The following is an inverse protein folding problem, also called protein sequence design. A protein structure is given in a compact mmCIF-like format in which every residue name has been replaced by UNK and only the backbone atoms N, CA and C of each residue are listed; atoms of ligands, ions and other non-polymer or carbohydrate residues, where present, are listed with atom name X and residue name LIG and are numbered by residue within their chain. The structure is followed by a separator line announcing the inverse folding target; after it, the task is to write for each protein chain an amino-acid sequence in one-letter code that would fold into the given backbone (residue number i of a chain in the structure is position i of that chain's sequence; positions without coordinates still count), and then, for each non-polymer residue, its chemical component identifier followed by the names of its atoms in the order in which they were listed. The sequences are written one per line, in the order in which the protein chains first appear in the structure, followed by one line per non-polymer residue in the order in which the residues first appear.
data_IF_429098820119
#
_entry.id   IF_429098820119
#
_cell.length_a   1.000
_cell.length_b   1.000
_cell.length_c   1.000
_cell.angle_alpha   90.00
_cell.angle_beta   90.00
_cell.angle_gamma   90.00
#
_symmetry.space_group_name_H-M   'P 1'
#
loop_
_entity.id
_entity.type
_entity.pdbx_description
1 polymer ?
#
# COMPACT_ATOMS: atom_id res chain seq x y z
N UNK A 1 -25.14 -13.71 -15.27
CA UNK A 1 -24.21 -12.97 -14.32
C UNK A 1 -23.03 -13.26 -13.56
N UNK A 2 -22.22 -13.92 -14.27
CA UNK A 2 -21.07 -14.29 -13.61
C UNK A 2 -19.77 -14.43 -14.11
N UNK A 3 -19.75 -13.05 -14.01
CA UNK A 3 -18.17 -12.41 -15.26
C UNK A 3 -17.85 -11.24 -14.64
N UNK A 4 -17.90 -10.90 -13.43
CA UNK A 4 -17.54 -9.84 -12.71
C UNK A 4 -16.48 -9.64 -11.64
N UNK A 5 -16.32 -10.77 -10.91
CA UNK A 5 -15.61 -11.00 -9.77
C UNK A 5 -13.79 -11.47 -10.10
N UNK A 6 -13.34 -12.56 -11.26
CA UNK A 6 -12.53 -12.41 -11.76
C UNK A 6 -11.24 -11.89 -12.35
N UNK A 7 -12.06 -10.54 -13.15
CA UNK A 7 -11.38 -9.23 -13.68
C UNK A 7 -11.09 -8.87 -12.82
N UNK A 8 -11.32 -8.07 -11.74
CA UNK A 8 -11.19 -7.25 -10.78
C UNK A 8 -9.32 -7.64 -10.90
N UNK A 9 -9.07 -9.27 -10.25
CA UNK A 9 -8.08 -9.77 -9.92
C UNK A 9 -7.01 -9.97 -10.93
N UNK A 10 -7.24 -9.09 -12.55
CA UNK A 10 -6.40 -9.41 -13.48
C UNK A 10 -5.81 -7.75 -13.77
N UNK A 11 -6.67 -6.83 -13.16
CA UNK A 11 -6.28 -5.78 -13.51
C UNK A 11 -5.66 -4.72 -12.80
N UNK A 12 -5.71 -4.97 -11.16
CA UNK A 12 -4.80 -4.82 -9.99
C UNK A 12 -3.27 -5.32 -10.00
N UNK A 13 -2.76 -5.39 -11.13
CA UNK A 13 -1.58 -5.50 -11.51
C UNK A 13 -0.78 -4.03 -10.64
N UNK A 14 -1.10 -3.85 -10.06
CA UNK A 14 -0.64 -2.97 -9.02
C UNK A 14 0.52 -2.51 -8.98
N UNK A 15 1.00 -1.11 -8.88
CA UNK A 15 2.49 -0.79 -8.19
C UNK A 15 2.44 -1.20 -6.42
N UNK A 16 3.38 -1.70 -5.91
CA UNK A 16 3.85 -2.06 -4.83
C UNK A 16 4.76 -1.01 -3.99
N UNK A 17 4.41 -0.49 -2.76
CA UNK A 17 4.67 0.52 -2.17
C UNK A 17 5.39 -0.36 -1.30
N UNK A 18 7.01 0.62 -0.32
CA UNK A 18 7.24 -0.05 0.88
C UNK A 18 6.50 0.78 2.13
N UNK A 19 6.39 0.13 3.00
CA UNK A 19 5.65 1.09 4.14
C UNK A 19 6.62 0.28 5.25
N UNK A 20 7.42 1.13 5.72
CA UNK A 20 8.45 1.05 7.07
C UNK A 20 7.50 1.15 8.24
N UNK A 21 7.69 0.30 9.53
CA UNK A 21 6.83 0.49 10.53
C UNK A 21 7.65 1.07 11.46
N UNK A 22 7.12 1.38 12.82
CA UNK A 22 8.19 2.05 13.63
C UNK A 22 8.86 1.20 13.92
N UNK A 23 9.16 -0.01 14.37
CA UNK A 23 9.79 -0.90 15.05
C UNK A 23 11.20 -1.73 13.69
N UNK A 24 10.90 -1.17 12.43
CA UNK A 24 11.93 -0.82 11.69
C UNK A 24 11.70 -2.13 10.44
N UNK A 25 10.86 -2.66 10.67
CA UNK A 25 10.07 -3.77 9.52
C UNK A 25 9.47 -2.85 7.82
N UNK A 26 9.81 -3.45 7.26
CA UNK A 26 9.69 -2.81 5.77
C UNK A 26 8.12 -4.42 5.19
N UNK A 27 7.39 -3.34 4.95
CA UNK A 27 6.17 -4.28 3.99
C UNK A 27 6.46 -4.16 2.97
N UNK A 28 5.99 -4.67 1.85
CA UNK A 28 5.69 -4.21 0.57
C UNK A 28 3.84 -4.79 0.36
N UNK A 29 3.18 -2.96 -0.11
CA UNK A 29 1.96 -3.44 0.14
C UNK A 29 1.71 -2.87 -1.26
N UNK A 30 0.05 -3.52 -1.88
CA UNK A 30 -0.45 -2.67 -3.11
C UNK A 30 -0.76 -1.35 -2.91
N UNK A 31 -0.61 -0.75 -3.74
CA UNK A 31 -0.94 0.54 -3.74
C UNK A 31 -2.34 0.74 -3.40
N UNK A 32 -3.20 0.01 -4.61
CA UNK A 32 -4.42 0.06 -4.00
C UNK A 32 -5.30 -0.36 -2.43
N UNK A 33 -4.36 -1.23 -1.82
CA UNK A 33 -4.63 -1.19 -0.50
C UNK A 33 -3.90 -0.67 0.17
N UNK A 34 -3.06 0.10 0.14
CA UNK A 34 -2.50 1.37 0.95
C UNK A 34 -3.44 2.60 0.79
N UNK A 35 -3.92 2.82 -0.36
CA UNK A 35 -4.94 3.70 -1.00
C UNK A 35 -6.01 3.82 0.06
N UNK A 36 -6.46 2.77 0.84
CA UNK A 36 -7.60 2.41 1.52
C UNK A 36 -7.41 3.71 2.82
N UNK A 37 -6.68 3.52 3.27
CA UNK A 37 -5.87 4.95 4.31
C UNK A 37 -5.94 5.83 3.49
N UNK A 38 -6.73 6.96 3.97
CA UNK A 38 -6.91 7.96 3.61
C UNK A 38 -5.25 8.92 3.51
N UNK A 39 -4.70 9.04 4.88
CA UNK A 39 -3.35 9.51 4.79
C UNK A 39 -2.21 8.89 3.71
N UNK A 40 -2.21 7.80 3.93
CA UNK A 40 -1.01 7.04 2.34
C UNK A 40 -1.41 7.37 0.72
N UNK A 41 -2.74 7.21 0.79
CA UNK A 41 -3.66 8.01 -0.33
C UNK A 41 -3.18 9.34 -0.68
N UNK A 42 -3.23 10.20 0.69
CA UNK A 42 -2.74 11.49 0.24
C UNK A 42 -1.46 12.01 0.15
N UNK A 43 -0.40 11.13 1.15
CA UNK A 43 0.51 10.98 0.71
C UNK A 43 1.71 10.10 -0.62
N UNK A 44 1.11 9.54 -1.34
CA UNK A 44 1.07 8.76 -2.53
C UNK A 44 0.55 10.23 -3.50
N UNK A 45 -0.30 10.44 -3.46
CA UNK A 45 -0.90 11.42 -4.39
C UNK A 45 -0.16 12.85 -4.72
N UNK A 46 -0.19 13.13 -3.45
CA UNK A 46 0.56 14.74 -3.47
C UNK A 46 2.20 14.59 -3.78
N UNK A 47 3.37 13.67 -3.03
CA UNK A 47 4.48 13.18 -3.60
C UNK A 47 4.63 12.43 -4.69
N UNK A 48 3.40 11.92 -5.77
CA UNK A 48 4.35 11.08 -6.78
C UNK A 48 4.52 9.84 -6.37
N UNK A 49 4.25 9.48 -5.11
CA UNK A 49 5.37 8.26 -4.73
C UNK A 49 4.48 6.90 -5.84
N UNK A 50 4.87 6.67 -6.52
CA UNK A 50 3.94 5.62 -7.64
C UNK A 50 5.10 4.56 -7.52
N UNK A 51 6.25 5.00 -7.41
CA UNK A 51 7.87 3.88 -7.63
C UNK A 51 7.85 2.43 -6.24
N UNK A 52 8.22 1.64 -6.81
CA UNK A 52 8.62 0.66 -5.96
C UNK A 52 10.06 0.64 -4.90
N UNK A 53 10.77 1.86 -5.06
CA UNK A 53 11.51 2.52 -4.24
C UNK A 53 11.81 3.19 -3.11
N UNK A 54 10.40 4.18 -3.25
CA UNK A 54 10.04 4.77 -1.98
C UNK A 54 9.08 4.09 -0.79
N UNK A 55 9.69 4.26 0.41
CA UNK A 55 10.11 3.95 1.38
C UNK A 55 9.15 4.95 2.77
N UNK A 56 7.61 4.40 3.09
CA UNK A 56 6.98 5.10 4.02
C UNK A 56 7.02 5.19 4.91
N UNK A 57 7.91 6.07 6.09
CA UNK A 57 7.91 5.47 6.94
C UNK A 57 6.61 5.92 8.12
N UNK A 58 6.00 4.78 8.73
CA UNK A 58 4.82 5.20 9.78
C UNK A 58 5.60 4.81 11.14
N UNK A 59 5.95 5.58 11.70
CA UNK A 59 6.30 5.72 13.04
C UNK A 59 5.42 5.59 14.49
N UNK A 60 3.88 5.91 14.08
CA UNK A 60 3.06 5.14 15.16
C UNK A 60 2.29 4.30 14.78
N UNK A 61 2.77 3.29 13.78
CA UNK A 61 2.26 1.73 13.28
C UNK A 61 3.68 1.08 13.89
N UNK A 62 3.21 -0.20 14.67
CA UNK A 62 3.87 -0.80 14.65
C UNK A 62 3.70 -2.36 13.74
N UNK A 63 4.69 -3.54 13.02
CA UNK A 63 4.20 -4.52 12.59
C UNK A 63 3.08 -5.67 12.55
N UNK A 64 3.08 -5.62 13.85
CA UNK A 64 1.76 -6.18 14.76
C UNK A 64 0.63 -5.82 14.37
N UNK A 65 0.39 -4.27 13.68
CA UNK A 65 -0.81 -3.72 13.36
C UNK A 65 -0.81 -3.78 11.74
N UNK A 66 0.35 -3.51 10.95
CA UNK A 66 0.12 -4.08 9.33
C UNK A 66 0.49 -5.10 8.88
N UNK A 67 0.64 -6.35 9.90
CA UNK A 67 0.08 -7.83 9.48
C UNK A 67 -1.59 -8.19 9.64
N UNK A 68 -2.93 -7.22 10.16
CA UNK A 68 -3.53 -7.27 10.43
C UNK A 68 -4.52 -7.18 9.14
#
# INVERSE_FOLDING_TARGET
KFFSKRLTKLFMAGHKIKLQSNDGDTFDVEVEIAKQSATIKTMLEDLGMDEEEDVIPLPNVNSAILKK
#
